data_IF_054343375051
#
_entry.id   IF_054343375051
#
_cell.length_a   1.000
_cell.length_b   1.000
_cell.length_c   1.000
_cell.angle_alpha   90.00
_cell.angle_beta   90.00
_cell.angle_gamma   90.00
#
_symmetry.space_group_name_H-M   'P 1'
#
loop_
_entity.id
_entity.type
_entity.pdbx_description
1 polymer ?
#
# COMPACT_ATOMS: atom_id res chain seq x y z
N UNK A 1 -23.17 34.85 0.63
CA UNK A 1 -24.48 34.28 0.90
C UNK A 1 -26.01 35.11 -0.22
N UNK A 2 -25.54 35.76 -1.02
CA UNK A 2 -26.72 36.45 -1.88
C UNK A 2 -26.65 35.11 -3.07
N UNK A 3 -25.78 34.39 -3.76
CA UNK A 3 -25.71 33.85 -4.43
C UNK A 3 -26.65 32.08 -4.60
N UNK A 4 -27.04 32.01 -3.43
CA UNK A 4 -27.66 30.27 -2.79
C UNK A 4 -29.45 31.47 -3.20
N UNK A 5 -29.75 32.59 -2.34
CA UNK A 5 -31.00 33.03 -2.99
C UNK A 5 -31.70 33.52 -4.04
N UNK A 6 -30.80 33.53 -5.18
CA UNK A 6 -30.80 33.62 -6.64
C UNK A 6 -31.08 32.31 -7.37
N UNK A 7 -30.15 31.10 -6.80
CA UNK A 7 -30.50 29.92 -7.42
C UNK A 7 -32.16 29.50 -6.92
N UNK A 8 -32.34 29.70 -5.78
CA UNK A 8 -33.48 29.51 -5.07
C UNK A 8 -34.98 30.00 -5.93
N UNK A 9 -34.97 31.31 -6.48
CA UNK A 9 -35.94 31.62 -7.16
C UNK A 9 -35.64 31.46 -8.54
N UNK A 10 -34.79 31.42 -9.22
CA UNK A 10 -34.76 30.98 -10.47
C UNK A 10 -34.82 28.93 -10.52
N UNK A 11 -34.68 28.47 -9.80
CA UNK A 11 -35.23 26.47 -9.68
C UNK A 11 -36.58 26.65 -9.44
N UNK A 12 -37.79 27.86 -8.66
CA UNK A 12 -38.76 27.57 -8.25
C UNK A 12 -39.54 27.73 -9.53
N UNK A 13 -38.82 28.62 -10.28
CA UNK A 13 -39.79 29.37 -11.25
C UNK A 13 -39.82 28.55 -12.87
N UNK A 14 -38.89 27.73 -12.82
CA UNK A 14 -38.85 26.58 -13.55
C UNK A 14 -39.56 25.81 -13.99
N UNK A 15 -39.82 25.04 -12.37
CA UNK A 15 -40.06 23.64 -12.17
C UNK A 15 -41.09 23.26 -11.29
N UNK A 16 -41.91 22.08 -11.60
CA UNK A 16 -43.14 22.03 -10.27
C UNK A 16 -42.37 21.62 -9.12
N UNK A 17 -43.05 21.83 -8.06
CA UNK A 17 -43.14 21.59 -6.89
C UNK A 17 -43.23 19.75 -7.09
N UNK A 18 -43.44 19.41 -7.51
CA UNK A 18 -43.92 17.86 -8.11
C UNK A 18 -42.43 17.13 -8.92
N UNK A 19 -42.30 18.17 -9.83
CA UNK A 19 -40.91 17.39 -10.76
C UNK A 19 -39.61 17.72 -9.82
N UNK A 20 -39.26 18.93 -9.01
CA UNK A 20 -38.01 19.38 -7.73
C UNK A 20 -38.37 17.76 -7.20
N UNK A 21 -39.79 17.46 -6.38
CA UNK A 21 -39.59 15.86 -5.75
C UNK A 21 -39.37 14.62 -6.38
N UNK A 22 -39.29 14.06 -7.92
CA UNK A 22 -38.85 13.07 -8.63
C UNK A 22 -37.27 13.66 -8.85
N UNK A 23 -37.32 14.77 -8.99
CA UNK A 23 -35.77 14.86 -9.49
C UNK A 23 -34.77 15.05 -7.88
N UNK A 24 -35.29 15.05 -7.06
CA UNK A 24 -34.35 15.01 -6.31
C UNK A 24 -34.56 13.10 -5.30
N UNK A 25 -35.77 12.57 -5.71
CA UNK A 25 -35.21 10.80 -5.40
C UNK A 25 -34.33 10.43 -6.69
N UNK A 26 -34.09 10.62 -7.74
CA UNK A 26 -33.03 10.76 -8.91
C UNK A 26 -31.74 10.39 -8.24
N UNK A 27 -31.73 12.02 -7.98
CA UNK A 27 -30.06 12.47 -7.99
C UNK A 27 -29.70 11.81 -6.30
N UNK A 28 -30.76 11.57 -5.58
CA UNK A 28 -30.31 10.32 -4.43
C UNK A 28 -29.99 8.84 -4.49
N UNK A 29 -30.77 8.55 -5.62
CA UNK A 29 -30.88 6.82 -6.05
C UNK A 29 -28.99 7.29 -6.34
N UNK A 30 -28.92 8.23 -7.48
CA UNK A 30 -27.69 7.83 -8.10
C UNK A 30 -26.72 8.32 -7.67
N UNK A 31 -26.70 9.18 -6.18
CA UNK A 31 -25.24 9.34 -5.41
C UNK A 31 -25.50 7.89 -4.78
N UNK A 32 -26.23 7.52 -4.08
CA UNK A 32 -26.27 6.24 -3.23
C UNK A 32 -25.23 4.94 -4.35
N UNK A 33 -25.61 4.92 -5.21
CA UNK A 33 -25.19 3.79 -6.24
C UNK A 33 -23.82 3.91 -6.28
N UNK A 34 -23.48 5.25 -6.75
CA UNK A 34 -22.33 5.89 -7.08
C UNK A 34 -21.58 5.65 -6.43
N UNK A 35 -22.00 6.26 -4.80
CA UNK A 35 -20.93 6.16 -3.38
C UNK A 35 -20.17 4.80 -3.61
N UNK A 36 -20.83 3.83 -3.37
CA UNK A 36 -21.02 2.12 -3.13
C UNK A 36 -19.79 2.20 -4.40
N UNK A 37 -20.10 2.48 -5.39
CA UNK A 37 -18.97 2.33 -6.67
C UNK A 37 -17.38 3.09 -6.37
N UNK A 38 -17.68 4.31 -6.09
CA UNK A 38 -16.46 4.86 -5.88
C UNK A 38 -15.73 4.12 -4.57
N UNK A 39 -16.06 3.60 -3.31
CA UNK A 39 -15.67 2.88 -2.23
C UNK A 39 -14.99 2.00 -2.47
N UNK A 40 -15.75 1.14 -3.71
CA UNK A 40 -14.92 -0.09 -4.07
C UNK A 40 -14.22 0.00 -5.12
N UNK A 41 -14.11 1.19 -5.80
CA UNK A 41 -12.78 1.82 -6.97
C UNK A 41 -11.49 1.82 -5.78
N UNK A 42 -11.91 2.90 -4.92
CA UNK A 42 -10.99 3.67 -3.88
C UNK A 42 -10.03 2.55 -2.91
N UNK A 43 -11.08 1.22 -2.81
CA UNK A 43 -10.64 -0.10 -2.02
C UNK A 43 -9.78 -0.77 -3.27
N UNK A 44 -9.98 -1.35 -4.37
CA UNK A 44 -9.26 -1.93 -5.22
C UNK A 44 -7.96 -1.13 -6.08
N UNK A 45 -8.10 0.63 -5.66
CA UNK A 45 -6.77 0.90 -6.14
C UNK A 45 -5.80 0.71 -4.84
N UNK A 46 -6.20 1.06 -3.82
CA UNK A 46 -5.47 0.89 -2.51
C UNK A 46 -4.69 -0.40 -2.93
N UNK A 47 -5.45 -1.77 -3.05
CA UNK A 47 -4.84 -2.55 -3.09
C UNK A 47 -3.69 -3.32 -4.18
N UNK A 48 -4.32 -2.18 -5.33
CA UNK A 48 -3.47 -2.53 -6.44
C UNK A 48 -1.69 -1.67 -5.93
N UNK A 49 -2.36 -0.50 -5.43
CA UNK A 49 -0.75 0.19 -4.90
C UNK A 49 0.09 -0.77 -3.58
N UNK A 50 -0.26 -1.38 -3.37
CA UNK A 50 0.33 -2.69 -2.25
C UNK A 50 1.32 -3.29 -3.32
N UNK A 51 0.22 -4.39 -4.63
CA UNK A 51 1.12 -4.95 -5.38
C UNK A 51 2.26 -4.45 -6.22
N UNK A 52 1.44 -3.18 -6.66
CA UNK A 52 2.77 -2.83 -7.22
C UNK A 52 4.30 -2.35 -6.50
N UNK A 53 3.86 -1.85 -5.50
CA UNK A 53 4.79 -1.62 -3.82
C UNK A 53 5.46 -2.73 -3.92
N UNK A 54 5.04 -3.60 -3.69
CA UNK A 54 6.04 -5.11 -3.76
C UNK A 54 6.58 -5.46 -5.07
N UNK A 55 6.05 -5.49 -5.81
CA UNK A 55 6.55 -5.21 -7.36
C UNK A 55 8.26 -4.81 -7.55
N UNK A 56 7.86 -3.43 -6.94
CA UNK A 56 9.05 -2.69 -6.94
C UNK A 56 10.25 -3.12 -5.68
N UNK A 57 9.88 -3.56 -4.64
CA UNK A 57 10.62 -4.13 -3.47
C UNK A 57 11.10 -5.16 -3.68
N UNK A 58 10.51 -5.87 -5.05
CA UNK A 58 11.30 -7.18 -5.06
C UNK A 58 12.45 -6.83 -5.76
N UNK A 59 12.63 -5.91 -6.68
CA UNK A 59 13.43 -5.44 -7.81
C UNK A 59 14.50 -5.13 -7.67
N UNK A 60 14.32 -4.32 -6.34
CA UNK A 60 15.47 -3.56 -5.89
C UNK A 60 15.64 -4.15 -4.42
N UNK A 61 15.06 -5.83 -4.06
CA UNK A 61 15.99 -6.61 -2.85
C UNK A 61 16.78 -7.46 -3.80
N UNK A 62 16.60 -7.98 -5.06
CA UNK A 62 17.51 -8.67 -6.33
C UNK A 62 18.76 -7.32 -6.87
N UNK A 63 18.30 -6.14 -6.95
CA UNK A 63 19.40 -5.56 -7.10
C UNK A 63 20.41 -5.57 -5.86
N UNK A 64 19.68 -5.62 -4.52
CA UNK A 64 20.83 -5.37 -3.53
C UNK A 64 21.59 -6.71 -3.23
N UNK A 65 20.75 -7.90 -3.68
CA UNK A 65 21.71 -9.23 -3.74
C UNK A 65 22.67 -8.89 -4.89
N UNK A 66 21.99 -8.81 -6.14
CA UNK A 66 23.04 -8.38 -7.32
C UNK A 66 24.62 -7.86 -6.69
N UNK A 67 24.30 -6.78 -6.14
CA UNK A 67 25.50 -5.91 -4.95
C UNK A 67 26.15 -6.67 -4.32
N UNK A 68 25.42 -6.98 -3.15
CA UNK A 68 25.82 -7.26 -1.76
C UNK A 68 25.92 -9.20 -1.58
N UNK A 69 25.67 -9.67 -2.44
CA UNK A 69 25.65 -11.21 -2.80
C UNK A 69 25.13 -11.83 -1.51
N UNK A 70 23.79 -10.95 -0.57
CA UNK A 70 23.07 -11.92 0.07
C UNK A 70 22.05 -10.63 -0.05
N UNK A 71 20.53 -11.45 0.46
CA UNK A 71 19.26 -10.64 0.61
C UNK A 71 19.36 -9.45 2.19
N UNK A 72 18.87 -8.36 1.56
CA UNK A 72 18.63 -7.54 2.90
C UNK A 72 18.26 -8.59 3.89
N UNK A 73 19.38 -8.32 5.07
CA UNK A 73 18.22 -8.87 5.97
C UNK A 73 16.93 -8.29 7.13
N UNK A 74 16.16 -9.36 7.64
CA UNK A 74 15.06 -8.22 8.61
C UNK A 74 15.23 -7.95 9.47
N UNK A 75 14.41 -6.62 10.39
CA UNK A 75 14.30 -6.57 11.74
C UNK A 75 13.22 -7.58 11.85
N UNK A 76 13.67 -7.66 13.76
CA UNK A 76 12.45 -8.14 14.49
C UNK A 76 11.07 -7.73 14.14
N UNK A 77 11.31 -6.30 13.64
CA UNK A 77 10.01 -5.32 13.36
C UNK A 77 9.45 -5.80 12.10
N UNK A 78 9.87 -6.18 10.81
CA UNK A 78 9.91 -6.48 9.81
C UNK A 78 10.02 -5.39 9.32
N UNK A 79 11.12 -4.82 8.93
CA UNK A 79 12.01 -3.86 7.89
C UNK A 79 12.83 -4.37 7.33
N UNK A 80 13.22 -4.09 6.42
CA UNK A 80 14.52 -3.98 5.88
C UNK A 80 15.62 -3.53 6.48
N UNK A 81 16.93 -4.33 6.69
CA UNK A 81 18.25 -3.69 6.99
C UNK A 81 18.83 -3.84 5.08
N UNK A 82 18.98 -2.95 5.07
CA UNK A 82 19.85 -2.78 3.61
C UNK A 82 20.08 -0.57 3.62
N UNK A 83 19.44 0.09 4.16
CA UNK A 83 19.74 0.95 3.71
C UNK A 83 20.97 1.66 4.48
N UNK A 84 21.48 2.98 4.34
CA UNK A 84 22.66 3.00 4.21
C UNK A 84 22.59 4.75 4.80
N UNK A 85 23.12 5.25 6.25
CA UNK A 85 23.16 6.78 6.87
C UNK A 85 24.40 7.63 5.90
N UNK A 86 25.32 6.82 4.98
CA UNK A 86 26.29 7.11 4.59
C UNK A 86 26.80 6.34 3.54
N UNK A 87 28.04 6.27 2.71
CA UNK A 87 28.14 5.23 1.54
C UNK A 87 28.63 3.59 1.91
N UNK A 88 27.98 2.42 1.16
CA UNK A 88 27.81 1.31 1.58
C UNK A 88 29.47 1.09 2.10
N UNK A 89 30.20 0.49 2.92
CA UNK A 89 30.87 -0.20 2.88
C UNK A 89 30.77 -2.08 3.11
N UNK A 90 31.59 -2.90 2.10
CA UNK A 90 31.26 -3.82 1.67
C UNK A 90 32.68 -4.73 2.48
N UNK A 91 32.38 -6.16 2.44
CA UNK A 91 33.32 -6.84 2.99
C UNK A 91 33.87 -7.26 1.49
N UNK A 92 35.53 -6.78 2.20
CA UNK A 92 36.68 -7.81 0.38
C UNK A 92 36.31 -9.34 0.17
N UNK A 93 36.22 -9.91 1.01
CA UNK A 93 36.22 -11.15 0.58
C UNK A 93 33.99 -12.05 -0.03
N UNK A 94 33.44 -11.34 1.17
CA UNK A 94 32.15 -11.97 0.39
C UNK A 94 31.38 -10.79 -0.38
N UNK A 95 31.56 -9.81 0.02
CA UNK A 95 30.82 -8.73 -0.70
C UNK A 95 29.48 -8.39 0.05
N UNK A 96 29.19 -8.57 1.21
CA UNK A 96 28.54 -8.33 2.19
C UNK A 96 28.40 -6.77 2.68
N UNK A 97 27.11 -6.47 2.81
CA UNK A 97 26.86 -5.05 3.32
C UNK A 97 27.46 -4.98 4.64
N UNK A 98 28.23 -4.42 5.25
CA UNK A 98 28.71 -4.07 6.62
C UNK A 98 27.99 -3.45 7.38
N UNK A 99 27.92 -2.24 6.70
CA UNK A 99 27.32 -0.78 7.42
C UNK A 99 25.34 -0.62 7.01
N UNK A 100 24.86 -1.49 6.76
CA UNK A 100 23.54 -1.76 6.59
C UNK A 100 22.75 -1.48 8.08
N UNK A 101 21.65 -0.45 7.60
CA UNK A 101 20.80 -0.15 8.45
C UNK A 101 19.13 -0.27 8.29
N UNK A 102 18.42 -0.17 9.48
CA UNK A 102 16.98 -0.84 8.55
C UNK A 102 16.64 0.77 8.72
N UNK A 103 15.61 -0.18 7.08
CA UNK A 103 15.39 1.41 6.45
C UNK A 103 13.78 1.50 6.83
N UNK A 104 13.54 2.59 7.53
CA UNK A 104 12.02 3.84 7.35
C UNK A 104 11.51 3.61 6.29
N UNK A 105 10.00 2.98 6.78
CA UNK A 105 8.75 3.36 5.83
C UNK A 105 8.20 4.74 5.70
N UNK A 106 8.26 4.91 3.99
CA UNK A 106 8.07 6.50 3.77
C UNK A 106 9.15 7.13 3.56
N UNK A 107 10.34 7.13 4.74
CA UNK A 107 11.19 8.05 4.92
C UNK A 107 12.81 7.51 4.15
N UNK A 108 13.32 6.40 4.07
CA UNK A 108 14.65 6.01 3.91
C UNK A 108 14.83 5.58 1.73
N UNK A 109 15.88 5.91 1.84
CA UNK A 109 16.00 5.58 0.33
C UNK A 109 17.01 3.93 0.67
N UNK A 110 15.89 3.51 -0.32
CA UNK A 110 16.60 1.86 -0.82
C UNK A 110 17.00 1.61 -1.93
N UNK A 111 18.23 1.34 -2.42
CA UNK A 111 18.60 0.96 -3.32
C UNK A 111 18.28 2.21 -4.56
N UNK A 112 17.32 1.73 -5.54
CA UNK A 112 16.72 3.04 -6.45
C UNK A 112 15.64 3.60 -6.16
N UNK A 113 14.92 3.05 -5.31
CA UNK A 113 13.78 3.38 -4.91
C UNK A 113 14.32 4.88 -3.54
N UNK A 114 13.91 6.03 -4.19
CA UNK A 114 14.60 7.17 -3.24
C UNK A 114 13.74 7.42 -2.09
N UNK A 115 12.59 7.01 -1.53
CA UNK A 115 11.42 7.02 -0.60
C UNK A 115 10.52 5.75 -0.57
N UNK A 116 10.80 4.79 0.32
CA UNK A 116 10.95 3.45 0.00
C UNK A 116 8.59 3.93 0.84
N UNK A 117 7.95 3.34 0.29
CA UNK A 117 6.77 3.55 0.36
C UNK A 117 6.13 3.35 1.26
N UNK A 118 4.99 3.56 2.28
CA UNK A 118 4.24 3.25 3.31
C UNK A 118 2.93 3.10 2.36
N UNK A 119 2.50 1.88 3.36
CA UNK A 119 1.05 1.05 3.06
C UNK A 119 0.35 2.70 2.51
N UNK A 120 -0.78 2.59 1.68
CA UNK A 120 -1.94 3.40 1.62
C UNK A 120 -2.55 3.51 2.42
N UNK A 121 -2.58 2.93 3.47
CA UNK A 121 -3.45 3.34 4.89
C UNK A 121 -2.71 3.07 6.05
N UNK A 122 -1.71 3.40 5.83
CA UNK A 122 -0.46 3.59 6.94
C UNK A 122 -0.96 3.88 8.31
N UNK A 123 -1.73 5.50 8.16
CA UNK A 123 -2.65 5.74 9.39
C UNK A 123 -3.55 5.35 10.17
N UNK A 124 -4.06 3.90 9.02
CA UNK A 124 -5.11 3.30 10.02
C UNK A 124 -4.31 1.64 10.43
N UNK A 125 -3.19 1.65 10.96
CA UNK A 125 -2.27 0.70 11.18
C UNK A 125 -1.97 -0.18 10.27
N UNK A 126 -1.36 -0.50 9.28
CA UNK A 126 -1.13 -1.36 8.00
C UNK A 126 -0.10 -1.21 7.62
N UNK A 127 0.70 -1.58 7.25
CA UNK A 127 2.31 -1.96 7.23
C UNK A 127 2.68 -3.10 6.60
N UNK A 128 3.85 -2.98 5.95
CA UNK A 128 4.64 -3.74 4.84
C UNK A 128 5.46 -4.55 5.95
N UNK A 129 5.57 -5.85 5.70
CA UNK A 129 6.07 -7.09 6.59
C UNK A 129 7.16 -6.73 5.52
N UNK A 130 8.57 -7.13 5.96
CA UNK A 130 10.10 -8.01 4.88
C UNK A 130 10.62 -8.86 6.08
N UNK A 131 10.54 -10.17 5.66
CA UNK A 131 11.22 -11.33 6.33
C UNK A 131 12.60 -12.01 5.87
N UNK A 132 13.60 -11.90 6.53
CA UNK A 132 14.77 -12.17 5.75
C UNK A 132 15.94 -12.79 6.52
N UNK A 133 16.38 -14.10 6.07
CA UNK A 133 17.57 -14.22 7.14
C UNK A 133 19.19 -14.27 6.22
N UNK A 134 18.74 -13.18 4.99
CA UNK A 134 19.92 -12.86 4.23
C UNK A 134 20.21 -14.06 2.73
N UNK A 135 19.66 -15.68 2.77
CA UNK A 135 19.43 -16.36 1.96
C UNK A 135 18.30 -16.59 1.33
N UNK A 136 17.09 -16.05 2.09
CA UNK A 136 15.90 -15.86 1.36
C UNK A 136 15.12 -14.47 1.43
N UNK A 137 14.06 -14.22 1.05
CA UNK A 137 13.75 -13.53 1.70
C UNK A 137 11.83 -13.63 1.08
N UNK A 138 10.85 -12.72 2.65
CA UNK A 138 9.58 -12.81 1.76
C UNK A 138 8.89 -11.48 2.04
N UNK A 139 8.18 -11.25 1.59
CA UNK A 139 7.53 -9.47 1.54
C UNK A 139 5.41 -9.93 1.96
N UNK A 140 5.46 -9.05 2.68
CA UNK A 140 3.75 -9.63 2.81
C UNK A 140 3.49 -8.42 3.31
N UNK A 141 1.96 -8.59 2.73
CA UNK A 141 0.80 -7.14 3.28
C UNK A 141 -0.46 -7.89 3.26
N UNK A 142 -1.19 -6.62 3.47
CA UNK A 142 -2.59 -7.10 4.15
C UNK A 142 -3.30 -6.26 2.78
N UNK A 143 -4.31 -7.17 1.99
CA UNK A 143 -4.92 -6.33 0.80
C UNK A 143 -6.43 -6.25 1.63
N UNK A 144 -7.52 -5.58 0.92
CA UNK A 144 -8.42 -5.07 2.00
C UNK A 144 -9.76 -6.08 1.33
N UNK A 145 -9.42 -6.01 -0.18
CA UNK A 145 -10.54 -7.16 -0.69
C UNK A 145 -10.40 -8.89 -0.45
N UNK A 146 -11.00 -9.22 0.00
CA UNK A 146 -10.96 -10.90 -0.01
C UNK A 146 -11.94 -11.47 -1.17
N UNK A 147 -12.00 -11.07 -2.11
CA UNK A 147 -12.35 -11.35 -3.23
C UNK A 147 -11.39 -11.22 -4.28
N UNK A 148 -10.42 -11.27 -4.36
CA UNK A 148 -9.36 -11.09 -5.07
C UNK A 148 -8.06 -12.58 -5.40
N UNK A 149 -8.03 -12.70 -6.38
CA UNK A 149 -7.63 -14.19 -6.87
C UNK A 149 -6.44 -14.46 -5.83
N UNK A 150 -5.47 -13.74 -5.68
CA UNK A 150 -4.35 -13.11 -4.77
C UNK A 150 -4.69 -13.47 -3.43
N UNK A 151 -5.30 -13.12 -3.08
CA UNK A 151 -6.06 -13.30 -1.53
C UNK A 151 -5.85 -14.60 -1.04
N UNK A 152 -5.08 -15.21 0.04
CA UNK A 152 -4.61 -16.77 0.69
C UNK A 152 -4.69 -16.62 1.60
N UNK A 153 -5.79 -18.07 2.05
CA UNK A 153 -6.03 -18.09 3.24
C UNK A 153 -4.38 -18.75 3.77
N UNK A 154 -3.73 -19.65 3.08
CA UNK A 154 -2.66 -19.92 3.68
C UNK A 154 -1.86 -19.46 4.01
N UNK A 155 -1.56 -18.25 3.95
CA UNK A 155 -0.93 -16.61 4.29
C UNK A 155 -1.57 -16.12 5.57
N UNK A 156 -3.08 -16.30 5.85
CA UNK A 156 -4.21 -15.53 6.68
C UNK A 156 -3.35 -17.13 7.99
N UNK A 157 -3.13 -18.22 7.53
CA UNK A 157 -3.11 -19.17 8.36
C UNK A 157 -1.82 -18.42 9.47
N UNK A 158 -0.25 -18.28 8.87
CA UNK A 158 0.54 -18.24 9.38
C UNK A 158 0.82 -17.04 10.57
N UNK A 159 -0.65 -16.72 10.56
CA UNK A 159 -1.06 -15.01 11.37
C UNK A 159 0.53 -13.98 11.38
N UNK A 160 1.05 -13.78 10.38
CA UNK A 160 1.80 -13.14 10.23
C UNK A 160 1.05 -11.57 10.76
N UNK A 161 1.84 -10.51 10.86
CA UNK A 161 1.02 -9.13 11.47
C UNK A 161 1.62 -7.84 10.25
N UNK A 162 0.50 -7.44 9.58
CA UNK A 162 1.26 -6.47 8.52
C UNK A 162 0.43 -4.81 9.46
N UNK A 163 1.42 -4.94 10.63
CA UNK A 163 0.73 -3.70 11.45
C UNK A 163 -0.35 -4.55 12.02
N UNK A 164 -1.16 -3.77 12.25
CA UNK A 164 -2.43 -4.19 13.07
C UNK A 164 -3.13 -4.77 12.46
N UNK A 165 -3.33 -5.71 11.09
CA UNK A 165 -3.82 -6.37 10.03
C UNK A 165 -3.03 -7.62 9.75
N UNK A 166 -3.82 -8.92 10.18
CA UNK A 166 -3.20 -10.17 9.04
C UNK A 166 -3.04 -9.67 7.77
N UNK A 167 -1.98 -10.63 7.68
CA UNK A 167 -1.44 -10.40 6.34
C UNK A 167 -2.02 -11.73 5.48
N UNK A 168 -2.32 -11.17 4.45
CA UNK A 168 -3.08 -11.98 3.55
C UNK A 168 -2.48 -11.88 1.41
N UNK A 169 -1.41 -11.72 1.72
CA UNK A 169 -0.86 -11.50 0.68
C UNK A 169 0.30 -11.48 0.38
N UNK A 170 1.49 -12.60 -0.12
CA UNK A 170 2.64 -12.31 -0.21
C UNK A 170 3.46 -13.00 -1.66
N UNK A 171 4.88 -12.68 -1.12
CA UNK A 171 5.75 -12.61 -2.89
C UNK A 171 6.92 -12.90 -1.87
N UNK A 172 7.74 -13.76 -2.32
CA UNK A 172 9.08 -14.21 -2.16
C UNK A 172 9.99 -15.04 -2.81
N UNK A 173 11.71 -15.33 -2.42
CA UNK A 173 12.45 -14.95 -3.48
C UNK A 173 13.37 -16.06 -2.83
N UNK A 174 14.43 -16.76 -3.44
CA UNK A 174 15.43 -18.03 -2.94
C UNK A 174 16.38 -17.99 -4.04
#
# INVERSE_FOLDING_TARGET
MHCLAELKEFMLHLFNKTEIKYLLIIFTFLILVTGINIKTSLRKGRDTTRKNDMSAMQKEVDTFLQKYKEFPKSTIDGRIIGCFIENPVVDNETSHALNAVACDWGVSKFENINVINNDPSYRKGRKYLYISDGDKYEIYVSLEGKNEDEYSLTIIQKNLHCGDFICNYGRWGS
#
